data_IF_378243392847
#
_entry.id   IF_378243392847
#
_cell.length_a   1.000
_cell.length_b   1.000
_cell.length_c   1.000
_cell.angle_alpha   90.00
_cell.angle_beta   90.00
_cell.angle_gamma   90.00
#
_symmetry.space_group_name_H-M   'P 1'
#
loop_
_entity.id
_entity.type
_entity.pdbx_description
1 polymer ?
#
# COMPACT_ATOMS: atom_id res chain seq x y z
N UNK A 1 -17.88 -9.37 15.60
CA UNK A 1 -18.22 -7.91 15.05
C UNK A 1 -18.97 -7.58 13.65
N UNK A 2 -20.15 -7.52 13.79
CA UNK A 2 -21.29 -7.34 12.92
C UNK A 2 -20.59 -7.05 11.44
N UNK A 3 -21.21 -7.65 10.21
CA UNK A 3 -20.13 -6.38 8.80
C UNK A 3 -21.20 -5.30 9.23
N UNK A 4 -22.50 -4.96 9.37
CA UNK A 4 -23.28 -4.18 9.07
C UNK A 4 -22.03 -2.90 9.76
N UNK A 5 -22.28 -2.82 11.33
CA UNK A 5 -21.54 -1.95 12.15
C UNK A 5 -20.30 -1.43 11.20
N UNK A 6 -19.46 -2.62 10.89
CA UNK A 6 -18.09 -2.17 10.61
C UNK A 6 -18.93 -0.97 9.20
N UNK A 7 -19.16 -1.48 8.15
CA UNK A 7 -19.73 -0.95 7.11
C UNK A 7 -20.23 0.47 7.21
N UNK A 8 -21.01 0.78 8.01
CA UNK A 8 -21.44 2.07 8.77
C UNK A 8 -20.42 3.03 9.17
N UNK A 9 -19.75 2.41 10.04
CA UNK A 9 -17.90 2.96 10.28
C UNK A 9 -16.90 3.44 9.36
N UNK A 10 -17.15 2.36 8.47
CA UNK A 10 -16.55 2.80 6.75
C UNK A 10 -16.88 3.88 6.20
N UNK A 11 -18.20 3.93 6.00
CA UNK A 11 -18.46 5.16 5.27
C UNK A 11 -18.66 6.76 5.86
N UNK A 12 -18.79 6.30 7.78
CA UNK A 12 -18.51 7.84 8.28
C UNK A 12 -16.97 8.19 8.23
N UNK A 13 -15.96 7.53 8.14
CA UNK A 13 -14.75 7.76 8.13
C UNK A 13 -14.67 7.85 7.14
N UNK A 14 -15.07 7.64 6.14
CA UNK A 14 -14.73 8.30 4.71
C UNK A 14 -15.36 9.62 4.17
N UNK A 15 -16.50 9.61 4.89
CA UNK A 15 -17.08 10.93 4.85
C UNK A 15 -16.23 12.03 5.29
N UNK A 16 -16.12 11.61 6.74
CA UNK A 16 -15.11 12.57 7.58
C UNK A 16 -13.66 12.96 6.28
N UNK A 17 -13.01 12.16 5.64
CA UNK A 17 -12.07 12.15 4.54
C UNK A 17 -12.06 12.82 3.56
N UNK A 18 -13.51 13.26 3.42
CA UNK A 18 -13.80 13.62 1.99
C UNK A 18 -14.26 12.71 0.77
N UNK A 19 -13.94 11.39 0.88
CA UNK A 19 -13.90 10.54 0.13
C UNK A 19 -15.62 9.62 0.05
N UNK A 20 -16.25 9.48 -1.07
CA UNK A 20 -17.43 8.69 -1.15
C UNK A 20 -17.04 7.39 -1.82
N UNK A 21 -17.76 6.21 -0.75
CA UNK A 21 -17.61 5.05 -1.24
C UNK A 21 -18.70 4.76 -1.77
N UNK A 22 -18.81 4.33 -3.08
CA UNK A 22 -20.14 4.13 -3.73
C UNK A 22 -20.08 2.85 -4.95
N UNK A 23 -21.06 2.10 -5.38
CA UNK A 23 -20.83 1.11 -6.33
C UNK A 23 -19.81 -0.28 -5.81
N UNK A 24 -19.16 -0.43 -7.22
CA UNK A 24 -18.07 -1.81 -6.91
C UNK A 24 -17.44 -1.48 -6.32
N UNK A 25 -16.21 -0.14 -5.98
CA UNK A 25 -15.65 -0.14 -4.96
C UNK A 25 -16.06 0.04 -3.46
N UNK A 26 -17.45 0.43 -3.10
CA UNK A 26 -17.56 0.04 -1.84
C UNK A 26 -17.41 -1.72 -1.57
N UNK A 27 -18.25 -2.27 -2.18
CA UNK A 27 -18.88 -3.89 -2.27
C UNK A 27 -17.24 -4.42 -2.67
N UNK A 28 -16.29 -4.39 -3.30
CA UNK A 28 -14.69 -4.85 -2.84
C UNK A 28 -14.29 -4.72 -1.77
N UNK A 29 -14.64 -3.22 -0.90
CA UNK A 29 -13.83 -3.28 0.14
C UNK A 29 -14.28 -3.57 0.83
N UNK A 30 -15.59 -3.83 0.97
CA UNK A 30 -16.49 -4.48 2.00
C UNK A 30 -16.27 -5.90 1.79
N UNK A 31 -15.76 -6.50 0.46
CA UNK A 31 -15.62 -7.88 0.51
C UNK A 31 -14.35 -8.69 1.01
N UNK A 32 -12.81 -7.54 1.23
CA UNK A 32 -12.47 -7.47 1.28
C UNK A 32 -11.85 -7.36 2.89
N UNK A 33 -12.58 -6.43 3.34
CA UNK A 33 -12.64 -6.33 5.08
C UNK A 33 -13.20 -7.79 5.85
N UNK A 34 -14.36 -8.32 5.27
CA UNK A 34 -14.83 -9.74 5.55
C UNK A 34 -13.94 -10.88 5.04
N UNK A 35 -12.88 -10.81 4.14
CA UNK A 35 -12.26 -11.97 4.00
C UNK A 35 -10.71 -11.72 4.95
N UNK A 36 -10.35 -10.46 5.32
CA UNK A 36 -9.23 -10.36 5.84
C UNK A 36 -9.67 -10.77 7.40
N UNK A 37 -11.02 -10.42 7.65
CA UNK A 37 -11.84 -10.52 9.55
C UNK A 37 -11.63 -12.34 9.50
N UNK A 38 -11.78 -12.91 8.39
CA UNK A 38 -11.91 -14.51 8.64
C UNK A 38 -10.07 -15.26 8.46
N UNK A 39 -9.71 -14.34 7.26
CA UNK A 39 -8.24 -14.95 7.68
C UNK A 39 -7.39 -14.71 8.90
N UNK A 40 -7.75 -13.25 9.56
CA UNK A 40 -6.98 -12.87 11.01
C UNK A 40 -7.48 -13.71 12.22
N UNK A 41 -8.43 -14.90 12.30
CA UNK A 41 -8.83 -15.90 13.48
C UNK A 41 -7.82 -16.36 13.20
N UNK A 42 -6.82 -17.05 11.84
CA UNK A 42 -5.78 -17.94 12.02
C UNK A 42 -4.54 -17.55 11.67
N UNK A 43 -3.97 -16.37 11.19
CA UNK A 43 -3.05 -15.79 11.24
C UNK A 43 -3.02 -14.36 11.22
N UNK A 44 -2.06 -13.68 12.12
CA UNK A 44 -2.25 -12.06 12.17
C UNK A 44 -1.84 -11.13 10.88
N UNK A 45 -2.91 -10.94 10.48
CA UNK A 45 -2.71 -9.96 9.20
C UNK A 45 -2.69 -8.76 9.57
N UNK A 46 -3.09 -8.62 10.71
CA UNK A 46 -3.34 -6.89 11.23
C UNK A 46 -3.19 -6.88 12.63
N UNK A 47 -2.81 -6.06 13.16
CA UNK A 47 -1.90 -5.91 14.61
C UNK A 47 -3.67 -5.25 15.37
N UNK A 48 -3.81 -5.82 16.68
CA UNK A 48 -5.23 -5.75 17.60
C UNK A 48 -5.20 -3.64 18.07
N UNK A 49 -5.95 -3.26 17.25
CA UNK A 49 -5.94 -1.90 17.48
C UNK A 49 -7.63 -1.30 17.12
N UNK A 50 -7.98 -0.60 17.79
CA UNK A 50 -9.70 -0.04 17.75
C UNK A 50 -10.23 -0.22 16.32
N UNK A 51 -11.00 -0.20 16.08
CA UNK A 51 -12.05 -0.66 14.69
C UNK A 51 -11.71 0.47 13.98
N UNK A 52 -12.26 1.73 14.15
CA UNK A 52 -12.21 3.26 13.64
C UNK A 52 -10.42 3.31 13.04
N UNK A 53 -10.00 3.05 14.25
CA UNK A 53 -8.49 3.73 13.50
C UNK A 53 -7.80 2.15 12.79
N UNK A 54 -8.37 0.85 12.98
CA UNK A 54 -8.05 -0.07 11.65
C UNK A 54 -8.35 0.64 10.43
N UNK A 55 -9.58 0.38 10.75
CA UNK A 55 -10.36 0.84 9.33
C UNK A 55 -9.65 2.12 8.78
N UNK A 56 -9.15 2.99 8.99
CA UNK A 56 -8.50 4.27 8.98
C UNK A 56 -7.49 3.95 8.06
N UNK A 57 -6.58 3.36 8.68
CA UNK A 57 -5.36 2.71 8.08
C UNK A 57 -5.43 1.61 7.38
N UNK A 58 -6.32 0.42 7.08
CA UNK A 58 -6.77 -0.13 6.09
C UNK A 58 -7.08 0.03 4.98
N UNK A 59 -8.04 1.29 4.69
CA UNK A 59 -8.94 1.37 3.91
C UNK A 59 -8.53 2.83 3.53
N UNK A 60 -8.93 4.09 4.45
CA UNK A 60 -8.77 5.42 4.33
C UNK A 60 -7.63 6.18 3.87
N UNK A 61 -6.66 5.44 4.32
CA UNK A 61 -5.26 6.49 4.04
C UNK A 61 -5.07 6.11 2.91
N UNK A 62 -4.89 4.49 2.43
CA UNK A 62 -4.86 4.28 0.96
C UNK A 62 -5.64 4.97 0.36
N UNK A 63 -6.46 5.16 0.31
CA UNK A 63 -7.62 5.94 -0.63
C UNK A 63 -7.45 7.08 -0.95
N UNK A 64 -6.60 7.78 0.10
CA UNK A 64 -6.24 9.70 -0.16
C UNK A 64 -5.16 9.35 -0.57
N UNK A 65 -4.18 8.60 -0.52
CA UNK A 65 -3.11 8.42 -1.26
C UNK A 65 -3.27 8.01 -2.69
N UNK A 66 -4.12 7.58 -3.29
CA UNK A 66 -4.40 7.31 -4.68
C UNK A 66 -4.53 8.81 -5.75
N UNK A 67 -4.39 9.78 -4.71
CA UNK A 67 -4.42 11.16 -5.07
C UNK A 67 -2.96 12.05 -5.75
N UNK A 68 -2.29 10.69 -5.49
CA UNK A 68 -0.72 10.84 -6.31
C UNK A 68 -0.09 10.29 -7.69
N UNK A 69 -1.24 9.00 -7.72
CA UNK A 69 -1.36 7.98 -8.28
C UNK A 69 -1.52 8.81 -9.19
N UNK A 70 -1.64 8.64 -10.90
CA UNK A 70 -2.82 9.57 -11.92
C UNK A 70 -3.49 7.53 -12.43
N UNK A 71 -4.74 7.82 -13.22
CA UNK A 71 -4.90 6.66 -13.99
C UNK A 71 -3.93 6.43 -15.00
N UNK A 72 -3.89 5.07 -15.49
CA UNK A 72 -3.44 4.27 -16.23
C UNK A 72 -2.59 2.71 -15.80
N UNK A 73 -2.07 2.35 -17.01
CA UNK A 73 -1.93 0.97 -16.83
C UNK A 73 -0.21 1.15 -16.28
N UNK A 74 -0.28 1.59 -15.32
CA UNK A 74 1.23 2.00 -14.29
C UNK A 74 1.80 0.83 -13.76
N UNK A 75 2.84 0.19 -13.46
CA UNK A 75 3.30 -0.62 -12.60
C UNK A 75 3.31 -0.42 -11.02
N UNK A 76 2.84 -1.06 -10.41
CA UNK A 76 2.99 -0.29 -8.54
C UNK A 76 3.36 -2.15 -8.03
N UNK A 77 4.65 -2.03 -7.35
CA UNK A 77 5.02 -3.36 -6.62
C UNK A 77 4.41 -2.45 -4.70
N UNK A 78 4.37 -3.29 -4.19
CA UNK A 78 3.88 -3.29 -2.57
C UNK A 78 5.01 -4.08 -2.02
N UNK A 79 5.67 -3.44 -0.88
CA UNK A 79 6.52 -4.79 -0.41
C UNK A 79 6.27 -4.48 1.02
N UNK A 80 6.32 -6.04 1.21
CA UNK A 80 5.75 -5.97 2.67
C UNK A 80 4.05 -6.03 3.28
N UNK A 81 3.67 -6.61 2.12
CA UNK A 81 1.92 -6.43 1.99
C UNK A 81 1.21 -6.72 3.06
N UNK A 82 2.26 -7.78 3.56
CA UNK A 82 0.52 -8.58 4.80
C UNK A 82 -0.87 -9.11 4.58
N UNK A 83 -1.47 -7.58 5.11
CA UNK A 83 -3.02 -8.17 5.53
C UNK A 83 -3.56 -7.54 3.67
N UNK A 84 -2.46 -7.22 2.58
CA UNK A 84 -2.81 -6.41 2.04
C UNK A 84 -3.20 -4.77 1.40
N UNK A 85 -2.74 -4.29 3.01
CA UNK A 85 -2.75 -2.89 2.55
C UNK A 85 -1.35 -2.22 2.83
N UNK A 86 -1.18 -0.67 2.02
CA UNK A 86 -1.98 0.18 0.92
C UNK A 86 -2.46 -0.95 -0.07
N UNK A 87 -1.42 -1.92 -0.66
CA UNK A 87 -1.62 -2.58 -1.96
C UNK A 87 -3.33 -2.69 -2.69
N UNK A 88 -3.97 -3.35 -1.65
CA UNK A 88 -5.51 -3.77 -2.29
C UNK A 88 -6.43 -2.51 -2.55
N UNK A 89 -6.38 -1.89 -1.68
CA UNK A 89 -7.62 -0.71 -1.96
C UNK A 89 -6.93 0.45 -2.93
N UNK A 90 -5.80 0.80 -3.12
CA UNK A 90 -4.89 1.59 -3.72
C UNK A 90 -5.32 0.84 -5.27
N UNK A 91 -5.65 -0.53 -5.49
CA UNK A 91 -5.64 -1.44 -7.11
C UNK A 91 -7.24 -1.46 -6.82
N UNK A 92 -8.05 -1.94 -6.10
CA UNK A 92 -9.59 -1.25 -5.67
C UNK A 92 -10.12 0.50 -6.82
N UNK A 93 -9.69 1.22 -6.11
CA UNK A 93 -9.93 2.49 -6.43
C UNK A 93 -9.20 2.58 -7.76
N UNK A 94 -8.36 1.93 -8.02
CA UNK A 94 -6.88 2.13 -9.40
C UNK A 94 -6.86 1.33 -10.09
N UNK A 95 -7.80 0.88 -10.50
CA UNK A 95 -8.03 -0.77 -10.90
C UNK A 95 -7.22 -1.02 -12.62
N UNK A 96 -6.16 -0.15 -13.21
CA UNK A 96 -6.06 -0.25 -14.65
C UNK A 96 -4.38 -0.48 -13.85
N UNK A 97 -4.18 -0.42 -12.79
CA UNK A 97 -2.31 -0.85 -12.15
C UNK A 97 -2.74 -1.90 -12.57
N UNK A 98 -1.16 -2.51 -13.01
CA UNK A 98 -0.19 -3.80 -12.76
C UNK A 98 0.52 -4.03 -11.45
N UNK A 99 -0.70 -4.35 -10.72
CA UNK A 99 0.01 -4.66 -9.03
C UNK A 99 0.82 -5.96 -8.94
N UNK A 100 1.90 -6.06 -7.97
CA UNK A 100 2.76 -7.14 -7.85
C UNK A 100 3.08 -6.98 -5.85
N UNK A 101 2.60 -7.44 -5.30
CA UNK A 101 2.52 -8.05 -3.94
C UNK A 101 3.42 -8.65 -3.63
N UNK A 102 4.20 -8.01 -2.73
CA UNK A 102 5.48 -9.02 -1.63
C UNK A 102 5.47 -8.98 -0.22
N UNK A 103 5.59 -10.48 -0.03
CA UNK A 103 5.57 -11.05 1.10
C UNK A 103 6.53 -12.36 1.68
N UNK A 104 7.26 -12.23 2.80
CA UNK A 104 7.66 -13.12 2.49
C UNK A 104 7.67 -14.41 3.26
N UNK A 105 6.19 -14.25 4.24
CA UNK A 105 5.05 -14.98 4.89
C UNK A 105 4.46 -15.75 3.95
N UNK A 106 4.36 -17.14 3.74
CA UNK A 106 3.94 -18.55 3.08
C UNK A 106 2.41 -17.94 3.01
N UNK A 107 1.77 -18.10 4.37
CA UNK A 107 0.35 -17.94 4.82
C UNK A 107 -0.11 -16.42 4.65
N UNK A 108 0.61 -15.55 4.33
CA UNK A 108 0.24 -14.36 4.17
C UNK A 108 0.18 -14.02 2.76
N UNK A 109 1.26 -14.63 1.98
CA UNK A 109 1.03 -14.53 0.63
C UNK A 109 -0.05 -15.58 0.01
N UNK A 110 -0.36 -16.50 1.05
CA UNK A 110 -1.58 -17.34 0.38
C UNK A 110 -3.20 -16.41 0.80
N UNK A 111 -3.02 -15.91 1.49
CA UNK A 111 -4.29 -14.76 1.90
C UNK A 111 -3.91 -13.36 0.64
N UNK A 112 -3.13 -13.43 -0.06
CA UNK A 112 -2.95 -11.97 -0.49
C UNK A 112 -3.66 -12.82 -1.97
N UNK A 113 -3.13 -14.14 -2.36
CA UNK A 113 -3.68 -14.90 -3.77
C UNK A 113 -5.35 -15.21 -3.25
N UNK A 114 -5.57 -15.33 -2.63
CA UNK A 114 -6.90 -15.44 -2.39
C UNK A 114 -7.76 -14.13 -2.61
N UNK A 115 -7.09 -13.13 -1.73
CA UNK A 115 -7.66 -11.49 -2.28
C UNK A 115 -7.85 -11.28 -4.13
N UNK A 116 -6.69 -11.88 -4.28
CA UNK A 116 -6.86 -11.28 -5.74
C UNK A 116 -7.53 -12.18 -6.40
N UNK A 117 -7.92 -13.40 -5.90
CA UNK A 117 -9.48 -14.25 -6.58
C UNK A 117 -10.60 -13.52 -6.25
N UNK A 118 -10.91 -13.64 -4.89
CA UNK A 118 -12.18 -13.40 -4.50
C UNK A 118 -13.06 -11.74 -4.65
N UNK A 119 -11.68 -10.60 -4.83
CA UNK A 119 -11.95 -8.98 -5.30
C UNK A 119 -11.55 -9.49 -6.84
N UNK A 120 -11.42 -10.15 -7.48
CA UNK A 120 -11.25 -10.30 -9.14
C UNK A 120 -10.21 -9.16 -9.49
N UNK A 121 -8.99 -8.97 -8.82
CA UNK A 121 -7.91 -8.19 -8.86
C UNK A 121 -7.46 -8.65 -10.23
N UNK A 122 -7.70 -8.08 -11.27
CA UNK A 122 -6.80 -8.30 -12.89
C UNK A 122 -5.46 -7.63 -12.66
N UNK A 123 -4.49 -8.01 -13.24
CA UNK A 123 -3.14 -7.37 -13.91
C UNK A 123 -2.27 -7.56 -12.03
N UNK A 124 -2.94 -8.99 -11.27
CA UNK A 124 -2.16 -8.60 -9.57
C UNK A 124 -1.69 -10.00 -9.43
N UNK A 125 -0.30 -9.87 -8.86
CA UNK A 125 0.47 -10.76 -8.67
C UNK A 125 0.84 -10.70 -6.94
N UNK A 126 1.22 -12.14 -6.68
CA UNK A 126 1.70 -12.18 -5.59
C UNK A 126 3.21 -12.71 -5.28
N UNK A 127 4.17 -12.13 -5.03
CA UNK A 127 5.84 -12.74 -4.81
C UNK A 127 6.17 -13.22 -3.97
N UNK A 128 5.75 -14.49 -3.12
CA UNK A 128 6.21 -15.06 -1.59
C UNK A 128 7.22 -15.23 -1.61
N UNK A 129 8.52 -13.72 -1.04
CA UNK A 129 9.90 -13.91 -1.94
C UNK A 129 10.77 -12.42 -0.57
N UNK A 130 11.31 -12.60 -0.34
CA UNK A 130 12.06 -11.53 0.94
C UNK A 130 12.56 -10.34 -0.48
N UNK A 131 12.85 -8.97 -0.10
CA UNK A 131 13.40 -7.91 -1.15
C UNK A 131 14.66 -7.97 -1.70
N UNK A 132 15.12 -8.66 -0.53
CA UNK A 132 16.28 -9.01 -1.57
C UNK A 132 16.79 -9.91 -2.76
N UNK A 133 15.65 -11.00 -2.58
CA UNK A 133 15.82 -12.46 -3.40
C UNK A 133 15.26 -11.47 -4.93
N UNK A 134 14.10 -10.60 -4.45
CA UNK A 134 13.39 -10.15 -5.93
C UNK A 134 14.67 -8.93 -6.49
N UNK A 135 15.80 -8.42 -5.91
CA UNK A 135 16.44 -7.33 -6.34
C UNK A 135 17.81 -8.34 -7.46
N UNK A 136 17.04 -9.62 -7.31
CA UNK A 136 17.82 -10.34 -9.05
C UNK A 136 16.87 -10.45 -9.86
N UNK A 137 15.85 -9.86 -9.87
CA UNK A 137 14.58 -10.13 -10.73
C UNK A 137 14.69 -8.90 -11.54
N UNK A 138 15.46 -9.29 -13.07
CA UNK A 138 15.71 -8.23 -13.90
C UNK A 138 14.63 -7.57 -14.55
N UNK A 139 13.51 -8.23 -14.50
CA UNK A 139 11.63 -7.90 -14.86
C UNK A 139 11.36 -7.20 -13.82
N UNK A 140 11.56 -6.73 -13.00
CA UNK A 140 10.95 -6.02 -11.62
C UNK A 140 12.06 -4.65 -11.82
N UNK A 141 13.29 -4.89 -11.56
CA UNK A 141 14.07 -3.75 -11.82
C UNK A 141 13.84 -2.25 -12.96
N UNK A 142 13.99 -1.40 -12.44
CA UNK A 142 13.88 0.18 -13.17
C UNK A 142 12.85 -0.34 -14.29
N UNK A 143 11.68 -0.95 -13.36
CA UNK A 143 10.43 -1.00 -14.22
C UNK A 143 8.94 -0.46 -13.49
N UNK A 144 9.29 -0.02 -12.03
CA UNK A 144 8.07 0.33 -11.54
C UNK A 144 7.69 1.58 -11.52
N UNK A 145 6.67 2.76 -12.13
CA UNK A 145 6.22 3.34 -11.58
C UNK A 145 6.42 4.06 -10.40
N UNK A 146 5.34 2.88 -9.52
CA UNK A 146 5.44 3.12 -8.23
C UNK A 146 5.66 1.87 -7.22
N UNK A 147 6.34 2.48 -6.06
CA UNK A 147 6.49 1.55 -4.88
C UNK A 147 6.46 1.72 -3.57
N UNK A 148 5.30 0.97 -3.10
CA UNK A 148 5.12 1.29 -1.57
C UNK A 148 5.60 0.50 -0.35
N UNK A 149 5.66 0.83 0.54
CA UNK A 149 6.36 0.82 1.67
C UNK A 149 5.10 1.33 3.22
N UNK A 150 4.80 0.10 3.61
CA UNK A 150 4.10 0.80 5.26
C UNK A 150 4.56 -0.30 6.66
N UNK A 151 4.70 0.18 7.64
CA UNK A 151 4.76 0.00 8.60
C UNK A 151 6.62 -1.03 9.06
N UNK A 152 7.64 -0.43 8.29
CA UNK A 152 8.70 -0.62 8.06
C UNK A 152 9.76 0.38 8.70
N UNK A 153 10.87 0.23 9.72
CA UNK A 153 11.76 0.82 9.38
C UNK A 153 12.12 1.28 8.47
N UNK A 154 12.44 2.55 7.98
CA UNK A 154 13.41 3.10 6.99
C UNK A 154 14.89 3.49 7.31
N UNK A 155 15.51 2.81 6.49
CA UNK A 155 16.89 3.15 6.48
C UNK A 155 17.37 3.27 5.18
N UNK A 156 18.49 4.06 5.19
CA UNK A 156 19.41 4.38 3.62
C UNK A 156 19.15 2.96 3.00
N UNK A 157 19.97 1.96 3.74
CA UNK A 157 20.25 0.62 2.84
C UNK A 157 18.44 -0.09 2.31
N UNK A 158 17.17 0.46 2.83
CA UNK A 158 16.19 0.16 2.54
C UNK A 158 15.90 0.88 1.70
N UNK A 159 16.22 2.19 1.37
CA UNK A 159 15.61 3.27 0.54
C UNK A 159 16.75 2.94 -0.83
N UNK A 160 17.90 2.79 -0.52
CA UNK A 160 18.90 2.53 -2.36
C UNK A 160 18.27 0.86 -2.26
N UNK A 161 17.48 -0.29 -1.79
CA UNK A 161 16.98 -1.26 -2.56
C UNK A 161 15.74 -0.62 -2.99
N UNK A 162 14.95 0.07 -2.70
CA UNK A 162 13.87 0.43 -3.59
C UNK A 162 13.81 1.03 -4.12
N UNK A 163 14.88 2.09 -4.64
CA UNK A 163 14.85 3.22 -5.97
C UNK A 163 15.40 1.88 -7.14
N UNK A 164 16.07 0.82 -6.66
CA UNK A 164 16.29 0.08 -7.76
C UNK A 164 15.09 -0.76 -8.58
N UNK A 165 13.90 -0.77 -8.07
CA UNK A 165 12.66 -0.88 -8.65
C UNK A 165 12.28 -0.16 -9.21
N UNK A 166 12.93 1.47 -9.10
CA UNK A 166 11.77 2.52 -9.82
C UNK A 166 12.30 3.02 -11.06
N UNK A 167 11.55 2.97 -12.02
CA UNK A 167 11.90 3.52 -13.66
C UNK A 167 12.31 4.90 -13.41
N UNK A 168 12.58 5.77 -14.06
CA UNK A 168 13.18 6.92 -14.55
C UNK A 168 11.48 8.02 -13.82
N UNK A 169 11.81 8.69 -12.91
CA UNK A 169 10.28 9.50 -12.31
C UNK A 169 9.66 8.63 -11.77
N UNK A 170 9.76 7.22 -11.33
CA UNK A 170 9.59 6.78 -10.83
C UNK A 170 9.11 6.78 -9.18
N UNK A 171 8.05 6.90 -8.33
CA UNK A 171 7.67 7.34 -7.00
C UNK A 171 7.73 5.92 -6.29
N UNK A 172 8.57 6.45 -5.00
CA UNK A 172 8.48 5.89 -3.50
C UNK A 172 7.34 6.31 -2.54
N UNK A 173 6.52 5.72 -2.60
CA UNK A 173 5.22 6.21 -1.51
C UNK A 173 5.55 4.98 0.33
N UNK A 174 6.17 6.25 1.19
CA UNK A 174 6.13 6.01 2.75
C UNK A 174 5.12 5.98 3.00
N UNK A 175 4.36 5.14 3.87
CA UNK A 175 3.04 5.58 4.75
C UNK A 175 3.60 5.22 6.14
N UNK A 176 3.44 6.39 6.81
CA UNK A 176 4.16 6.97 8.04
C UNK A 176 3.04 6.97 9.30
N UNK A 177 2.94 6.78 10.09
CA UNK A 177 1.76 7.18 10.98
C UNK A 177 2.63 6.90 12.38
N UNK A 178 2.00 8.37 13.67
CA UNK A 178 2.09 8.66 14.59
C UNK A 178 3.14 8.86 15.02
N UNK A 179 3.68 9.33 16.32
CA UNK A 179 5.23 10.21 16.67
C UNK A 179 6.52 9.44 16.39
N UNK A 180 6.28 8.20 15.09
CA UNK A 180 7.69 7.68 15.14
C UNK A 180 8.50 7.82 13.35
N UNK A 181 7.63 9.20 12.84
CA UNK A 181 8.07 9.75 11.61
C UNK A 181 9.82 10.43 11.56
N UNK A 182 10.77 9.44 11.60
CA UNK A 182 12.21 9.43 11.50
C UNK A 182 12.12 10.45 10.40
N UNK A 183 12.60 11.38 10.85
CA UNK A 183 13.61 12.36 9.46
C UNK A 183 14.81 11.27 8.56
N UNK A 184 13.95 11.59 7.59
CA UNK A 184 14.86 10.65 6.23
C UNK A 184 15.93 10.74 6.03
N UNK A 185 16.79 11.86 6.97
CA UNK A 185 18.26 12.50 6.59
C UNK A 185 18.64 12.53 5.59
N UNK A 186 20.01 12.51 4.82
CA UNK A 186 20.06 12.90 3.79
C UNK A 186 19.05 11.59 2.55
N UNK A 187 19.11 12.01 1.62
CA UNK A 187 18.80 10.95 0.59
C UNK A 187 19.64 11.06 -0.45
N UNK A 188 20.08 9.66 -0.70
CA UNK A 188 21.38 9.06 -1.49
C UNK A 188 20.88 9.70 -2.81
N UNK A 189 21.03 10.29 -3.93
CA UNK A 189 21.06 10.18 -5.35
C UNK A 189 20.51 9.14 -5.81
N UNK A 190 19.93 8.20 -6.61
CA UNK A 190 19.04 9.51 -7.82
C UNK A 190 17.70 9.78 -7.23
N UNK A 191 17.33 9.53 -5.43
CA UNK A 191 15.87 9.44 -4.94
C UNK A 191 16.03 10.94 -4.34
N UNK A 192 15.12 11.82 -4.15
CA UNK A 192 14.65 12.93 -4.30
C UNK A 192 13.74 13.32 -3.44
N UNK A 193 13.30 13.71 -1.88
CA UNK A 193 12.08 14.42 -1.26
C UNK A 193 11.27 15.12 -2.83
N UNK A 194 9.50 14.95 -2.89
CA UNK A 194 8.88 15.62 -3.59
C UNK A 194 7.48 16.27 -2.66
N UNK A 195 6.93 15.43 -1.98
CA UNK A 195 6.07 16.35 -1.09
C UNK A 195 5.86 15.20 -0.10
N UNK A 196 5.26 15.72 1.12
CA UNK A 196 4.31 15.52 2.08
C UNK A 196 3.14 15.17 1.91
N UNK A 197 2.45 14.44 1.99
CA UNK A 197 0.68 14.20 1.79
C UNK A 197 0.39 14.02 3.23
N UNK A 198 -0.78 15.08 3.20
CA UNK A 198 -1.46 14.32 5.08
C UNK A 198 -2.48 13.50 5.17
N UNK A 199 -2.64 12.09 5.32
CA UNK A 199 -3.53 11.48 5.11
C UNK A 199 -4.92 11.29 6.24
N UNK A 200 -4.44 11.51 7.24
CA UNK A 200 -5.39 11.43 8.49
C UNK A 200 -5.21 12.04 9.68
N UNK A 201 -5.37 13.36 10.68
CA UNK A 201 -4.98 14.11 11.19
C UNK A 201 -5.26 13.24 12.39
N UNK A 202 -6.15 12.80 12.61
CA UNK A 202 -6.50 12.62 14.19
C UNK A 202 -5.33 11.38 14.60
N UNK A 203 -4.82 10.69 13.71
CA UNK A 203 -3.55 9.36 13.39
C UNK A 203 -2.37 10.03 13.65
N UNK A 204 -1.55 11.30 13.28
CA UNK A 204 -1.00 11.75 12.44
C UNK A 204 -0.32 11.24 11.40
N UNK A 205 -0.75 10.50 10.89
CA UNK A 205 -0.92 9.66 9.74
C UNK A 205 -0.54 10.51 8.28
N UNK A 206 0.87 10.23 7.48
CA UNK A 206 1.09 11.15 6.11
C UNK A 206 1.75 9.73 5.67
N UNK A 207 1.87 10.23 4.07
CA UNK A 207 2.42 9.51 3.16
C UNK A 207 3.64 10.81 2.57
N UNK A 208 4.73 9.97 2.98
CA UNK A 208 6.01 10.88 1.96
C UNK A 208 5.99 9.97 0.75
N UNK A 209 6.64 11.06 -0.30
CA UNK A 209 6.17 10.70 -1.66
C UNK A 209 8.25 11.43 -1.79
N UNK A 210 8.69 10.21 -2.26
CA UNK A 210 9.88 10.50 -2.44
C UNK A 210 10.00 9.78 -4.14
N UNK A 211 11.05 10.34 -5.28
CA UNK A 211 11.07 10.75 -6.33
C UNK A 211 12.55 9.71 -6.85
N UNK A 212 12.71 9.01 -7.81
CA UNK A 212 13.94 8.97 -8.41
C UNK A 212 14.39 9.81 -9.70
N UNK A 213 15.01 10.90 -9.35
CA UNK A 213 15.43 11.57 -10.90
C UNK A 213 15.64 10.78 -11.88
N UNK A 214 15.67 11.24 -13.08
CA UNK A 214 16.58 10.85 -13.90
C UNK A 214 18.04 10.75 -14.12
N UNK A 215 18.76 9.96 -14.69
CA UNK A 215 20.14 9.44 -14.40
C UNK A 215 20.75 11.03 -15.67
N UNK A 216 21.44 11.93 -15.07
CA UNK A 216 21.93 12.83 -15.84
C UNK A 216 23.35 11.96 -16.77
N UNK A 217 22.97 11.53 -17.73
CA UNK A 217 23.63 10.92 -19.38
C UNK A 217 24.66 12.34 -19.32
#
# INVERSE_FOLDING_TARGET
METQDTIQRLDRLAAQSGLQLKGELAEKLQAYLRLLARWNTSINLTSRVDTDSLLTRLIIEPLIATRVIPDGGLKFLDVGSGGGSPAIPIKLAKPRLTLTMVESKTRKSAFLREAIRTLDLKDSTVETARLEDLLLRNDLLESMAFVSLRAVSVDQTLLDRLQGFLQDGGKLLLFEGGENSKNLGSLNPPLVFRETVKLVESLGSRLVVLQKEKGSN
#
